data_IF_477453809649
#
_entry.id   IF_477453809649
#
_cell.length_a   1.000
_cell.length_b   1.000
_cell.length_c   1.000
_cell.angle_alpha   90.00
_cell.angle_beta   90.00
_cell.angle_gamma   90.00
#
_symmetry.space_group_name_H-M   'P 1'
#
loop_
_entity.id
_entity.type
_entity.pdbx_description
1 polymer ?
#
# COMPACT_ATOMS: atom_id res chain seq x y z
N UNK A 1 -7.23 -0.62 9.09
CA UNK A 1 -7.49 0.90 10.56
C UNK A 1 -6.91 1.86 10.12
N UNK A 2 -5.70 2.24 9.86
CA UNK A 2 -4.72 3.08 9.60
C UNK A 2 -4.99 3.87 8.12
N UNK A 3 -4.67 3.02 7.53
CA UNK A 3 -4.81 3.07 6.34
C UNK A 3 -6.07 4.12 5.71
N UNK A 4 -7.33 2.97 6.55
CA UNK A 4 -8.52 3.75 5.57
C UNK A 4 -8.40 5.19 6.44
N UNK A 5 -8.21 5.31 7.55
CA UNK A 5 -8.30 7.31 8.06
C UNK A 5 -7.32 7.47 7.40
N UNK A 6 -6.09 7.37 6.91
CA UNK A 6 -5.38 7.71 6.46
C UNK A 6 -6.13 8.57 4.80
N UNK A 7 -6.35 7.34 4.18
CA UNK A 7 -7.02 7.94 2.79
C UNK A 7 -8.16 8.81 3.14
N UNK A 8 -9.10 8.36 4.26
CA UNK A 8 -10.71 9.09 4.07
C UNK A 8 -10.43 11.18 4.55
N UNK A 9 -8.71 10.97 4.97
CA UNK A 9 -8.20 12.34 5.43
C UNK A 9 -7.38 13.19 4.65
N UNK A 10 -6.95 12.08 3.49
CA UNK A 10 -6.38 12.57 1.95
C UNK A 10 -7.06 12.66 1.67
N UNK A 11 -7.84 12.37 1.36
CA UNK A 11 -9.31 12.08 0.04
C UNK A 11 -10.27 12.61 0.60
N UNK A 12 -10.90 13.90 1.00
CA UNK A 12 -12.01 14.67 1.75
C UNK A 12 -13.27 14.66 0.93
N UNK A 13 -13.19 14.05 0.01
CA UNK A 13 -14.14 13.97 -1.63
C UNK A 13 -14.80 12.22 -1.16
N UNK A 14 -14.14 11.78 -0.62
CA UNK A 14 -14.34 10.62 -0.50
C UNK A 14 -16.36 10.78 0.54
N UNK A 15 -16.99 9.79 -0.36
CA UNK A 15 -18.33 9.28 0.85
C UNK A 15 -18.94 8.69 1.23
N UNK A 16 -18.14 7.39 0.83
CA UNK A 16 -17.94 5.99 1.34
C UNK A 16 -17.04 5.41 1.70
N UNK A 17 -16.99 4.51 2.79
CA UNK A 17 -16.09 2.92 2.40
C UNK A 17 -16.84 1.70 2.12
N UNK A 18 -16.37 0.98 1.54
CA UNK A 18 -16.97 -0.61 1.08
C UNK A 18 -16.04 -1.15 1.63
N UNK A 19 -16.26 -2.43 2.89
CA UNK A 19 -15.08 -3.31 2.99
C UNK A 19 -16.00 -4.84 2.85
N UNK A 20 -14.62 -5.25 2.70
CA UNK A 20 -15.15 -7.05 2.42
C UNK A 20 -13.47 -7.70 3.31
N UNK A 21 -13.91 -9.00 3.79
CA UNK A 21 -12.81 -9.48 4.52
C UNK A 21 -13.89 -10.97 4.55
N UNK A 22 -12.94 -12.44 4.49
CA UNK A 22 -13.06 -13.43 4.37
C UNK A 22 -14.21 -13.99 5.71
N UNK A 23 -13.73 -13.02 7.06
CA UNK A 23 -14.24 -13.13 8.30
C UNK A 23 -15.33 -12.11 8.45
N UNK A 24 -16.35 -12.12 7.90
CA UNK A 24 -17.20 -11.75 8.14
C UNK A 24 -17.84 -10.42 9.57
N UNK A 25 -17.77 -11.28 10.51
CA UNK A 25 -17.44 -10.60 12.16
C UNK A 25 -15.82 -9.53 12.50
N UNK A 26 -14.85 -9.92 11.82
CA UNK A 26 -13.95 -9.01 11.37
C UNK A 26 -14.77 -7.75 10.76
N UNK A 27 -15.03 -8.49 9.30
CA UNK A 27 -15.64 -6.77 8.55
C UNK A 27 -16.51 -6.13 9.30
N UNK A 28 -17.33 -6.55 9.84
CA UNK A 28 -18.51 -6.01 10.85
C UNK A 28 -18.20 -5.28 12.06
N UNK A 29 -17.03 -6.02 13.03
CA UNK A 29 -16.37 -5.03 13.96
C UNK A 29 -15.83 -3.96 13.87
N UNK A 30 -14.25 -4.21 12.50
CA UNK A 30 -14.18 -2.73 10.97
C UNK A 30 -15.47 -1.76 11.34
N UNK A 31 -16.40 -2.01 10.49
CA UNK A 31 -17.34 -0.82 9.99
C UNK A 31 -17.65 -0.21 11.58
N UNK A 32 -18.06 -0.87 12.55
CA UNK A 32 -18.60 -0.48 14.16
C UNK A 32 -17.77 0.44 14.10
N UNK A 33 -16.57 0.19 14.18
CA UNK A 33 -15.38 0.57 14.96
C UNK A 33 -14.89 2.31 13.84
N UNK A 34 -15.01 1.86 12.54
CA UNK A 34 -14.50 3.33 11.72
C UNK A 34 -16.06 4.15 11.41
N UNK A 35 -17.18 3.68 11.63
CA UNK A 35 -18.15 4.38 11.53
C UNK A 35 -18.69 5.55 12.81
N UNK A 36 -18.11 5.08 13.94
CA UNK A 36 -17.56 6.11 14.91
C UNK A 36 -16.62 7.39 14.84
N UNK A 37 -15.15 6.75 13.88
CA UNK A 37 -13.99 7.34 13.75
C UNK A 37 -14.06 7.88 12.48
N UNK A 38 -15.04 8.25 11.24
CA UNK A 38 -15.01 8.70 9.97
C UNK A 38 -16.30 9.11 9.60
N UNK A 39 -15.91 10.63 9.73
CA UNK A 39 -17.66 11.43 9.06
C UNK A 39 -17.65 10.81 7.74
N UNK A 40 -18.05 9.83 7.16
CA UNK A 40 -18.52 8.80 5.96
C UNK A 40 -19.24 7.82 6.45
N UNK A 41 -20.50 6.90 5.19
CA UNK A 41 -20.37 5.88 5.47
C UNK A 41 -19.76 4.89 5.37
N UNK A 42 -19.44 3.62 6.50
CA UNK A 42 -18.83 2.87 6.44
C UNK A 42 -19.37 1.59 6.01
N UNK A 43 -19.74 0.66 5.21
CA UNK A 43 -20.41 -0.43 5.23
C UNK A 43 -19.78 -1.88 4.80
N UNK A 44 -19.88 -3.29 5.10
CA UNK A 44 -19.73 -3.84 4.50
C UNK A 44 -20.11 -4.46 3.48
N UNK A 45 -19.32 -5.36 2.52
CA UNK A 45 -20.34 -6.37 1.66
C UNK A 45 -20.03 -7.72 1.67
N UNK A 46 -20.55 -9.13 1.27
CA UNK A 46 -20.45 -10.47 1.20
C UNK A 46 -19.98 -10.92 0.00
N UNK A 47 -19.65 -9.75 -1.14
CA UNK A 47 -18.74 -10.75 -2.03
C UNK A 47 -17.39 -9.36 -2.52
N UNK A 48 -16.28 -10.31 -2.76
CA UNK A 48 -15.14 -9.61 -2.90
C UNK A 48 -15.22 -8.52 -4.28
N UNK A 49 -15.95 -8.79 -5.18
CA UNK A 49 -16.35 -7.91 -5.92
C UNK A 49 -16.85 -6.98 -6.05
N UNK A 50 -18.04 -6.92 -5.17
CA UNK A 50 -18.74 -5.84 -4.60
C UNK A 50 -17.89 -4.21 -3.90
N UNK A 51 -16.98 -4.97 -3.28
CA UNK A 51 -16.04 -4.46 -2.73
C UNK A 51 -14.73 -3.22 -3.51
N UNK A 52 -14.59 -3.96 -5.01
CA UNK A 52 -13.45 -3.49 -5.76
C UNK A 52 -14.38 -3.00 -6.72
N UNK A 53 -15.73 -3.16 -7.40
CA UNK A 53 -16.24 -2.54 -8.63
C UNK A 53 -16.46 -1.48 -8.02
N UNK A 54 -16.26 -0.32 -9.30
CA UNK A 54 -16.50 0.71 -9.74
C UNK A 54 -16.04 1.86 -7.98
N UNK A 55 -14.79 1.44 -7.59
CA UNK A 55 -14.31 2.34 -6.58
C UNK A 55 -13.63 3.54 -6.93
N UNK A 56 -13.23 4.46 -6.94
CA UNK A 56 -12.17 5.41 -6.88
C UNK A 56 -11.21 5.20 -6.28
N UNK A 57 -10.91 4.39 -5.08
CA UNK A 57 -9.65 3.91 -4.54
C UNK A 57 -10.02 2.51 -3.98
N UNK A 58 -9.12 1.59 -4.40
CA UNK A 58 -9.26 0.08 -3.61
C UNK A 58 -7.81 -0.04 -3.06
N UNK A 59 -8.04 -0.43 -1.49
CA UNK A 59 -6.79 -1.19 -0.51
C UNK A 59 -6.80 -2.32 -0.44
N UNK A 60 -5.67 -2.81 -0.69
CA UNK A 60 -5.57 -4.39 -0.39
C UNK A 60 -5.03 -4.56 0.89
N UNK A 61 -5.56 -5.16 1.96
CA UNK A 61 -4.57 -5.48 3.30
C UNK A 61 -4.46 -6.75 3.64
N UNK A 62 -4.36 -7.81 2.37
CA UNK A 62 -4.60 -8.90 2.61
C UNK A 62 -3.50 -9.77 3.04
N UNK A 63 -3.28 -10.12 4.57
CA UNK A 63 -2.67 -11.35 4.53
C UNK A 63 -2.48 -12.85 4.81
N UNK A 64 -2.08 -13.62 4.40
CA UNK A 64 -2.04 -15.19 4.57
C UNK A 64 -1.85 -15.81 2.68
N UNK A 65 -2.29 -16.73 3.14
CA UNK A 65 -2.17 -17.72 1.75
C UNK A 65 -3.15 -17.60 0.50
N UNK A 66 -4.15 -17.01 0.49
CA UNK A 66 -5.19 -16.79 -0.72
C UNK A 66 -5.31 -15.21 -0.76
N UNK A 67 -4.70 -14.98 -1.95
CA UNK A 67 -4.54 -14.12 -2.54
C UNK A 67 -5.60 -14.05 -3.87
N UNK A 68 -6.67 -12.89 -4.00
CA UNK A 68 -7.77 -12.88 -4.71
C UNK A 68 -7.17 -12.14 -5.84
N UNK A 69 -7.44 -12.78 -7.62
CA UNK A 69 -7.14 -11.72 -8.48
C UNK A 69 -7.98 -10.63 -8.64
N UNK A 70 -7.67 -9.31 -8.75
CA UNK A 70 -8.20 -8.06 -9.25
C UNK A 70 -8.22 -8.20 -10.19
N UNK A 71 -9.68 -8.66 -11.07
CA UNK A 71 -10.23 -8.25 -12.48
C UNK A 71 -9.78 -6.98 -12.63
N UNK A 72 -9.24 -6.83 -14.17
CA UNK A 72 -9.04 -5.73 -14.87
C UNK A 72 -10.70 -4.30 -15.17
N UNK A 73 -11.52 -5.72 -15.32
CA UNK A 73 -13.06 -4.83 -15.70
C UNK A 73 -13.64 -4.33 -14.23
N UNK A 74 -13.56 -4.57 -13.22
CA UNK A 74 -13.94 -4.20 -11.80
C UNK A 74 -12.97 -3.18 -11.48
N UNK A 75 -12.17 -2.83 -11.83
CA UNK A 75 -11.40 -1.71 -11.56
C UNK A 75 -11.91 -0.23 -12.41
N UNK A 76 -12.44 0.91 -11.68
CA UNK A 76 -12.82 1.78 -12.58
C UNK A 76 -11.60 2.34 -13.52
N UNK A 77 -11.90 3.21 -14.08
CA UNK A 77 -11.19 4.40 -14.81
C UNK A 77 -10.82 5.25 -13.99
N UNK A 78 -9.44 5.62 -13.84
CA UNK A 78 -8.25 6.38 -13.30
C UNK A 78 -8.92 6.23 -11.35
N UNK A 79 -8.85 4.80 -11.14
CA UNK A 79 -9.10 4.63 -9.88
C UNK A 79 -7.42 4.32 -9.35
N UNK A 80 -7.30 4.09 -7.84
CA UNK A 80 -6.19 3.60 -7.49
C UNK A 80 -6.22 2.14 -6.82
N UNK A 81 -5.24 1.36 -7.00
CA UNK A 81 -5.29 -0.04 -6.04
C UNK A 81 -3.99 0.48 -5.55
N UNK A 82 -4.23 0.32 -4.24
CA UNK A 82 -2.84 0.47 -2.88
C UNK A 82 -2.68 -0.84 -2.00
N UNK A 83 -1.68 -1.37 -2.41
CA UNK A 83 -1.19 -2.68 -2.00
C UNK A 83 -0.05 -2.39 -0.46
N UNK A 84 -0.92 -2.37 0.63
CA UNK A 84 -0.26 -2.20 1.72
C UNK A 84 -0.13 -4.39 2.28
N UNK A 85 -1.03 -5.15 1.60
CA UNK A 85 -1.25 -6.28 1.42
C UNK A 85 -0.57 -6.87 0.40
N UNK A 86 -1.42 -8.26 -0.03
CA UNK A 86 -1.48 -8.88 -1.12
C UNK A 86 -2.43 -9.05 -2.08
N UNK A 87 -2.07 -8.50 -3.56
CA UNK A 87 -2.65 -8.85 -4.24
C UNK A 87 -2.19 -9.49 -5.62
N UNK A 88 -2.96 -10.05 -6.68
CA UNK A 88 -3.25 -10.73 -7.60
C UNK A 88 -3.29 -9.75 -8.99
N UNK A 89 -3.28 -9.39 -9.64
CA UNK A 89 -3.97 -8.30 -10.76
C UNK A 89 -3.50 -8.53 -12.10
N UNK A 90 -4.45 -8.74 -12.76
CA UNK A 90 -4.56 -8.92 -14.48
C UNK A 90 -3.18 -8.28 -14.93
N UNK A 91 -2.28 -8.88 -16.30
CA UNK A 91 -1.20 -8.46 -16.69
C UNK A 91 -2.02 -7.04 -17.49
N UNK A 92 -2.56 -7.24 -18.14
CA UNK A 92 -3.18 -5.68 -19.06
C UNK A 92 -3.53 -4.92 -17.95
N UNK A 93 -3.85 -4.98 -16.74
CA UNK A 93 -3.86 -4.06 -15.42
C UNK A 93 -2.63 -3.50 -15.19
N UNK A 94 -1.74 -4.22 -15.28
CA UNK A 94 -0.48 -3.80 -15.00
C UNK A 94 0.23 -2.81 -16.13
N UNK A 95 -0.10 -3.05 -17.34
CA UNK A 95 0.17 -3.02 -18.47
C UNK A 95 0.17 -1.62 -18.90
N UNK A 96 -1.37 -0.98 -18.27
CA UNK A 96 -2.35 0.23 -18.77
C UNK A 96 -2.14 0.89 -17.54
N UNK A 97 -2.22 0.63 -16.75
CA UNK A 97 -1.45 1.47 -14.98
C UNK A 97 -0.71 2.61 -15.37
N UNK A 98 -0.86 3.20 -14.44
CA UNK A 98 0.56 4.10 -13.90
C UNK A 98 0.83 3.54 -12.89
N UNK A 99 2.53 2.69 -12.85
CA UNK A 99 3.27 2.00 -11.66
C UNK A 99 3.69 2.61 -10.74
N UNK A 100 3.44 2.56 -9.41
CA UNK A 100 4.37 3.38 -8.62
C UNK A 100 4.82 3.32 -7.02
N UNK A 101 5.91 2.35 -7.06
CA UNK A 101 6.87 1.83 -6.21
C UNK A 101 6.77 2.98 -5.12
N UNK A 102 6.68 2.22 -4.30
CA UNK A 102 7.56 3.47 -2.54
C UNK A 102 8.85 3.70 -2.98
N UNK A 103 9.88 2.61 -3.00
CA UNK A 103 11.11 2.48 -4.03
C UNK A 103 11.50 1.45 -5.06
N UNK A 104 11.64 1.23 -6.23
CA UNK A 104 11.92 0.58 -7.08
C UNK A 104 13.42 0.27 -7.13
N UNK A 105 14.10 0.92 -6.53
CA UNK A 105 15.70 -0.21 -6.67
C UNK A 105 15.42 -1.29 -5.23
N UNK A 106 14.59 -0.32 -4.39
CA UNK A 106 14.76 -1.56 -3.44
C UNK A 106 14.07 -2.78 -3.39
N UNK A 107 12.37 -2.67 -4.86
CA UNK A 107 12.01 -3.66 -5.36
C UNK A 107 13.01 -4.68 -6.01
N UNK A 108 13.97 -3.91 -6.56
CA UNK A 108 14.53 -5.10 -7.48
C UNK A 108 16.14 -5.56 -6.68
N UNK A 109 16.08 -4.81 -5.15
CA UNK A 109 17.12 -6.07 -4.35
C UNK A 109 16.37 -6.92 -3.73
N UNK A 110 14.85 -6.75 -3.11
CA UNK A 110 14.10 -8.56 -3.26
C UNK A 110 13.99 -9.41 -4.27
N UNK A 111 14.07 -8.85 -5.25
CA UNK A 111 14.05 -9.74 -6.49
C UNK A 111 15.38 -10.69 -6.51
N UNK A 112 16.44 -10.09 -6.84
CA UNK A 112 17.80 -10.19 -6.53
C UNK A 112 18.41 -11.29 -5.56
N UNK A 113 17.82 -10.96 -3.95
CA UNK A 113 17.89 -11.56 -2.87
C UNK A 113 17.27 -13.02 -3.40
N UNK A 114 15.67 -12.73 -3.51
CA UNK A 114 14.86 -13.62 -3.63
C UNK A 114 15.58 -14.99 -4.70
N UNK A 115 16.18 -14.41 -5.78
CA UNK A 115 16.70 -15.32 -6.60
C UNK A 115 17.73 -16.39 -6.19
N UNK A 116 18.42 -15.62 -4.89
CA UNK A 116 19.40 -16.40 -4.49
C UNK A 116 19.08 -17.41 -3.54
N UNK A 117 17.72 -17.37 -2.98
CA UNK A 117 17.32 -18.63 -2.20
C UNK A 117 16.95 -19.69 -2.78
N UNK A 118 16.71 -21.26 -2.19
CA UNK A 118 16.53 -22.11 -3.15
C UNK A 118 14.42 -21.99 -4.15
N UNK A 119 14.41 -22.72 -4.40
CA UNK A 119 13.55 -22.42 -5.33
C UNK A 119 11.81 -22.82 -4.83
N UNK A 120 12.35 -23.65 -4.13
CA UNK A 120 10.98 -23.61 -2.66
C UNK A 120 10.98 -23.10 -1.98
N UNK A 121 12.10 -21.96 -1.31
CA UNK A 121 11.87 -20.83 -0.33
C UNK A 121 11.64 -19.46 -1.06
N UNK A 122 11.84 -19.27 -2.67
CA UNK A 122 11.75 -18.10 -3.14
C UNK A 122 10.27 -17.40 -2.54
N UNK A 123 10.46 -16.58 -2.08
CA UNK A 123 9.32 -15.05 -1.91
C UNK A 123 9.92 -13.41 -2.53
N UNK A 124 9.20 -13.84 -3.50
CA UNK A 124 9.46 -12.10 -4.37
C UNK A 124 8.34 -11.18 -4.77
N UNK A 125 8.16 -10.37 -3.86
CA UNK A 125 7.05 -9.74 -3.64
C UNK A 125 7.34 -9.00 -5.46
N UNK A 126 5.96 -9.07 -5.91
CA UNK A 126 5.43 -8.79 -7.10
C UNK A 126 6.05 -8.66 -8.38
N UNK A 127 6.86 -10.20 -7.68
CA UNK A 127 7.61 -11.09 -9.06
C UNK A 127 6.40 -10.44 -10.54
N UNK A 128 5.75 -10.84 -10.68
CA UNK A 128 4.77 -10.41 -11.80
C UNK A 128 5.32 -9.12 -12.67
N UNK A 129 5.78 -8.05 -11.82
CA UNK A 129 5.69 -6.79 -12.27
C UNK A 129 7.20 -6.70 -12.67
N UNK A 130 8.41 -7.79 -12.08
CA UNK A 130 9.66 -7.73 -12.52
C UNK A 130 9.20 -8.81 -13.71
N UNK A 131 8.55 -9.98 -13.92
CA UNK A 131 9.09 -10.36 -15.42
C UNK A 131 8.42 -9.60 -16.37
N UNK A 132 6.88 -8.92 -16.15
CA UNK A 132 6.93 -7.74 -16.93
C UNK A 132 8.09 -6.49 -17.61
N UNK A 133 8.49 -6.23 -16.71
CA UNK A 133 10.16 -5.37 -17.36
C UNK A 133 10.83 -6.28 -17.79
N UNK A 134 11.02 -7.48 -17.49
CA UNK A 134 12.41 -8.26 -17.71
C UNK A 134 11.62 -8.54 -19.49
N UNK A 135 11.03 -8.87 -19.39
CA UNK A 135 10.24 -9.16 -20.99
C UNK A 135 10.30 -7.98 -21.85
N UNK A 136 10.59 -6.81 -21.30
CA UNK A 136 9.45 -5.40 -21.94
C UNK A 136 8.60 -5.16 -22.09
N UNK A 137 7.86 -5.83 -21.64
CA UNK A 137 5.95 -5.45 -21.66
C UNK A 137 5.81 -4.53 -21.03
N UNK A 138 6.30 -3.95 -19.75
CA UNK A 138 6.45 -2.63 -18.99
C UNK A 138 7.64 -2.07 -19.35
N UNK A 139 8.15 -0.53 -19.79
CA UNK A 139 9.33 0.05 -19.76
C UNK A 139 9.95 -0.03 -18.35
N UNK A 140 10.86 0.24 -17.98
CA UNK A 140 11.23 0.62 -16.34
C UNK A 140 11.32 2.15 -16.33
N UNK A 141 11.45 3.19 -17.47
CA UNK A 141 11.29 4.23 -17.19
C UNK A 141 9.86 4.94 -16.82
N UNK A 142 8.79 3.80 -17.45
CA UNK A 142 7.20 4.42 -17.06
C UNK A 142 7.19 3.46 -15.79
N UNK A 143 7.97 3.50 -15.00
CA UNK A 143 7.93 3.11 -13.51
C UNK A 143 8.28 4.27 -12.70
N UNK A 144 7.34 4.88 -11.60
CA UNK A 144 7.94 5.96 -10.97
C UNK A 144 7.65 5.74 -9.45
N UNK A 145 8.93 6.14 -9.14
CA UNK A 145 9.27 6.07 -7.32
C UNK A 145 8.32 7.29 -6.63
N UNK A 146 7.68 6.66 -5.74
CA UNK A 146 6.71 7.95 -4.52
C UNK A 146 7.74 9.04 -4.79
N UNK A 147 8.56 8.69 -3.94
CA UNK A 147 9.68 9.64 -3.55
C UNK A 147 10.03 11.07 -4.70
N UNK A 148 9.89 10.71 -5.83
CA UNK A 148 9.99 10.90 -7.18
C UNK A 148 8.90 11.79 -7.65
N UNK A 149 7.63 11.23 -7.46
CA UNK A 149 6.79 11.76 -7.65
C UNK A 149 5.71 12.73 -6.97
N UNK A 150 6.51 13.20 -5.11
CA UNK A 150 6.43 13.39 -4.32
C UNK A 150 7.40 14.76 -4.52
N UNK A 151 8.12 14.37 -4.80
CA UNK A 151 9.22 15.36 -5.09
C UNK A 151 8.72 16.48 -6.52
N UNK A 152 8.08 15.92 -7.35
CA UNK A 152 7.50 16.99 -8.64
C UNK A 152 8.47 16.68 -9.30
N UNK A 153 10.01 15.76 -9.49
CA UNK A 153 10.30 15.27 -10.21
C UNK A 153 9.82 14.34 -11.62
N UNK A 154 8.98 13.39 -11.26
CA UNK A 154 7.94 12.45 -12.05
C UNK A 154 6.44 13.45 -12.04
N UNK A 155 5.72 13.34 -12.87
CA UNK A 155 4.68 13.68 -12.98
C UNK A 155 3.43 12.81 -13.28
N UNK A 156 2.65 12.28 -12.48
CA UNK A 156 1.69 11.16 -13.14
C UNK A 156 0.59 12.60 -13.27
N UNK A 157 0.03 12.53 -14.35
CA UNK A 157 -1.52 13.15 -14.96
C UNK A 157 -2.92 12.73 -13.91
N UNK A 158 -3.02 13.82 -12.54
CA UNK A 158 -4.05 13.33 -11.62
C UNK A 158 -5.38 13.05 -12.69
N UNK A 159 -5.72 14.13 -13.59
CA UNK A 159 -6.92 13.33 -14.69
C UNK A 159 -6.72 12.84 -15.25
N UNK A 160 -5.39 11.60 -15.83
CA UNK A 160 -5.52 10.45 -16.42
C UNK A 160 -6.88 9.81 -16.30
N UNK A 161 -7.50 9.03 -17.34
CA UNK A 161 -8.01 7.85 -16.98
C UNK A 161 -7.53 6.56 -17.03
N UNK A 162 -5.87 6.60 -17.08
CA UNK A 162 -4.95 5.52 -16.68
C UNK A 162 -5.83 5.22 -14.98
N UNK A 163 -5.56 4.11 -14.39
CA UNK A 163 -5.56 3.14 -13.43
C UNK A 163 -4.31 3.36 -12.47
N UNK A 164 -4.07 3.64 -11.21
CA UNK A 164 -2.89 4.09 -10.42
C UNK A 164 -2.83 2.76 -10.00
N UNK A 165 -1.50 2.39 -9.90
CA UNK A 165 -1.15 1.30 -9.18
C UNK A 165 0.38 1.50 -8.22
N UNK A 166 -0.43 1.57 -6.80
CA UNK A 166 0.79 1.88 -5.97
C UNK A 166 1.12 0.69 -5.22
N UNK A 167 2.68 0.07 -4.94
CA UNK A 167 2.79 -0.89 -4.15
C UNK A 167 3.74 -0.27 -3.11
N UNK A 168 3.96 -0.74 -1.93
CA UNK A 168 4.85 -0.68 -0.91
C UNK A 168 5.26 -2.14 -0.06
N UNK A 169 6.29 -2.51 0.18
CA UNK A 169 7.04 -2.85 1.27
C UNK A 169 7.58 -2.45 2.89
N UNK A 170 7.00 -1.47 2.45
CA UNK A 170 7.25 -0.54 3.23
C UNK A 170 9.17 0.04 3.44
N UNK A 171 9.50 1.13 3.53
CA UNK A 171 10.54 1.80 3.81
C UNK A 171 10.59 2.39 5.17
N UNK A 172 12.05 1.51 5.77
CA UNK A 172 12.75 1.85 7.01
C UNK A 172 12.55 4.02 7.28
N UNK A 173 12.56 4.36 6.45
CA UNK A 173 13.19 5.91 6.19
C UNK A 173 12.21 6.55 6.77
N UNK A 174 10.67 5.96 6.44
CA UNK A 174 9.41 6.30 6.96
C UNK A 174 9.19 6.44 7.86
N UNK A 175 9.47 5.14 8.92
CA UNK A 175 9.78 4.89 10.21
C UNK A 175 10.61 5.43 11.21
N UNK A 176 11.98 5.72 10.52
CA UNK A 176 12.27 6.89 11.36
C UNK A 176 11.93 8.55 11.19
N UNK A 177 11.31 9.03 9.96
CA UNK A 177 10.58 10.07 10.06
C UNK A 177 9.40 10.11 10.59
N UNK A 178 8.37 9.12 10.92
CA UNK A 178 7.40 8.62 12.22
C UNK A 178 8.01 8.80 13.74
N UNK A 179 8.64 8.40 13.75
CA UNK A 179 9.35 7.91 15.14
C UNK A 179 10.10 9.02 15.40
N UNK A 180 10.65 9.91 14.59
CA UNK A 180 11.58 11.64 15.19
C UNK A 180 10.39 12.78 15.21
N UNK A 181 9.26 12.58 14.76
CA UNK A 181 8.04 13.30 14.71
C UNK A 181 7.39 13.02 16.01
N UNK A 182 7.03 11.79 16.67
CA UNK A 182 6.47 11.36 17.65
C UNK A 182 7.29 11.49 18.82
N UNK A 183 8.86 10.79 18.97
CA UNK A 183 9.72 11.71 19.90
C UNK A 183 9.79 12.75 19.88
N UNK A 184 10.01 13.81 18.96
CA UNK A 184 9.88 15.41 19.52
C UNK A 184 8.43 15.51 19.63
N UNK A 185 6.94 15.44 19.55
CA UNK A 185 5.79 15.66 20.08
C UNK A 185 5.59 15.03 21.31
N UNK A 186 6.42 14.09 21.87
CA UNK A 186 5.86 13.02 23.40
C UNK A 186 6.86 14.09 23.85
N UNK A 187 8.22 14.60 24.15
CA UNK A 187 9.29 15.41 24.78
C UNK A 187 8.42 16.85 24.80
N UNK A 188 7.86 17.57 24.06
CA UNK A 188 6.93 18.60 23.89
C UNK A 188 6.05 19.22 24.46
N UNK A 189 5.37 17.44 24.80
CA UNK A 189 4.09 17.48 25.78
C UNK A 189 4.74 16.50 27.88
N UNK A 190 5.92 16.96 27.34
CA UNK A 190 6.33 15.88 28.98
C UNK A 190 5.54 14.53 28.53
N UNK A 191 5.39 13.56 27.54
CA UNK A 191 4.87 12.28 27.42
C UNK A 191 6.41 11.64 27.56
N UNK A 192 5.73 10.02 28.48
CA UNK A 192 7.17 9.54 28.50
C UNK A 192 8.17 9.29 29.69
N UNK A 193 9.00 8.35 29.38
CA UNK A 193 9.91 8.58 30.88
C UNK A 193 11.29 8.52 30.09
N UNK A 194 12.21 8.60 30.94
CA UNK A 194 13.78 8.36 30.56
C UNK A 194 13.99 7.14 31.28
N UNK A 195 14.51 6.03 30.60
CA UNK A 195 15.28 4.97 31.42
C UNK A 195 16.72 5.03 30.72
N UNK A 196 17.58 5.00 31.84
CA UNK A 196 18.64 4.59 31.29
C UNK A 196 18.99 3.80 30.86
N UNK A 197 19.54 2.92 29.61
CA UNK A 197 19.57 1.80 29.32
C UNK A 197 21.01 1.35 29.90
N UNK A 198 22.19 1.89 29.88
CA UNK A 198 23.42 1.75 30.42
C UNK A 198 24.07 2.90 31.30
N UNK A 199 24.40 2.55 32.10
CA UNK A 199 25.21 3.65 32.97
C UNK A 199 26.54 4.05 32.18
N UNK A 200 27.10 3.30 31.66
CA UNK A 200 28.41 2.81 30.95
C UNK A 200 28.04 2.32 29.76
N UNK A 201 28.70 2.94 28.66
CA UNK A 201 29.21 2.34 27.12
C UNK A 201 29.61 0.94 26.99
N UNK A 202 29.19 -0.42 26.61
CA UNK A 202 29.70 -1.42 26.91
C UNK A 202 30.91 -1.60 26.00
N UNK A 203 31.05 -0.88 24.98
CA UNK A 203 31.75 -0.82 23.85
C UNK A 203 32.52 0.22 23.99
N UNK A 204 33.92 0.64 24.38
CA UNK A 204 34.62 1.85 24.77
C UNK A 204 36.15 1.07 23.30
#
# INVERSE_FOLDING_TARGET
KYSTTAIVKALPSLKKVVVFDLNEEAAKRFCEQMSGNLNIDVSMVTKFEDAVKNQDVVTSAISGDITPLFEDKWLKEGSLLTLPGRANVENDYLRDAHVVPDCWEMQKTYKIEGLMLPEDERTIPHIQLHNMVDSGEIKESDIHDLGKVAAGVATIDKNSSKKKYFISNGMILQDIAWGMTMYESAVEKGLGQELVMWEEPYMV
#
